data_IF_420728216016
#
_entry.id   IF_420728216016
#
_cell.length_a   1.000
_cell.length_b   1.000
_cell.length_c   1.000
_cell.angle_alpha   90.00
_cell.angle_beta   90.00
_cell.angle_gamma   90.00
#
_symmetry.space_group_name_H-M   'P 1'
#
loop_
_entity.id
_entity.type
_entity.pdbx_description
1 polymer ?
#
# COMPACT_ATOMS: atom_id res chain seq x y z
N UNK A 1 -8.08 -20.20 27.04
CA UNK A 1 -7.15 -20.98 25.72
C UNK A 1 -7.05 -19.45 25.12
N UNK A 2 -6.06 -18.64 25.40
CA UNK A 2 -5.98 -17.18 24.54
C UNK A 2 -4.54 -17.59 24.00
N UNK A 3 -3.36 -18.67 23.74
CA UNK A 3 -2.13 -18.31 23.37
C UNK A 3 -2.46 -18.81 21.97
N UNK A 4 -3.62 -20.20 21.71
CA UNK A 4 -3.67 -21.03 20.37
C UNK A 4 -4.56 -19.44 19.66
N UNK A 5 -5.04 -18.94 19.55
CA UNK A 5 -6.10 -17.87 18.86
C UNK A 5 -4.51 -16.57 18.78
N UNK A 6 -3.29 -16.14 19.56
CA UNK A 6 -2.53 -15.24 18.98
C UNK A 6 -1.56 -16.30 17.84
N UNK A 7 -1.33 -17.29 17.97
CA UNK A 7 -0.47 -17.92 17.06
C UNK A 7 -1.22 -17.86 15.74
N UNK A 8 -2.85 -18.71 16.14
CA UNK A 8 -2.98 -18.41 14.64
C UNK A 8 -3.06 -16.77 13.78
N UNK A 9 -3.19 -15.75 14.31
CA UNK A 9 -3.06 -14.61 14.13
C UNK A 9 -1.70 -13.69 13.27
N UNK A 10 -0.88 -14.54 14.13
CA UNK A 10 0.35 -14.39 13.75
C UNK A 10 0.88 -15.36 12.47
N UNK A 11 0.19 -16.29 12.16
CA UNK A 11 0.70 -17.08 10.76
C UNK A 11 -0.69 -16.81 9.68
N UNK A 12 -1.56 -16.05 10.40
CA UNK A 12 -2.77 -15.28 8.89
C UNK A 12 -2.18 -14.61 8.27
N UNK A 13 -1.99 -14.47 6.41
CA UNK A 13 -1.74 -13.14 5.89
C UNK A 13 -2.85 -11.83 6.16
N UNK A 14 -2.19 -10.86 6.39
CA UNK A 14 -3.09 -9.98 6.33
C UNK A 14 -3.61 -9.08 5.10
N UNK A 15 -4.03 -8.18 4.99
CA UNK A 15 -4.63 -7.67 3.81
C UNK A 15 -4.86 -6.03 4.12
N UNK A 16 -4.30 -5.24 3.35
CA UNK A 16 -4.62 -3.57 3.73
C UNK A 16 -5.13 -3.09 2.25
N UNK A 17 -5.93 -2.51 2.49
CA UNK A 17 -6.35 -1.57 1.28
C UNK A 17 -5.90 -0.25 1.37
N UNK A 18 -5.22 0.30 0.16
CA UNK A 18 -4.76 1.87 0.34
C UNK A 18 -6.22 2.13 -1.07
N UNK A 19 -6.67 3.72 -0.45
CA UNK A 19 -7.31 3.89 -1.69
C UNK A 19 -6.68 5.66 -1.62
N UNK A 20 -6.90 6.06 -2.94
CA UNK A 20 -6.18 6.85 -3.02
C UNK A 20 -7.04 7.57 -4.18
N UNK A 21 -7.34 9.26 -3.44
CA UNK A 21 -8.22 9.83 -4.47
C UNK A 21 -7.17 11.38 -4.84
N UNK A 22 -7.07 11.07 -6.30
CA UNK A 22 -6.63 12.90 -7.03
C UNK A 22 -7.00 13.43 -7.49
N UNK A 23 -6.33 14.58 -7.17
CA UNK A 23 -7.27 16.07 -7.78
C UNK A 23 -7.40 15.83 -9.15
N UNK A 24 -8.17 16.27 -9.57
CA UNK A 24 -8.67 16.32 -11.12
C UNK A 24 -7.10 16.51 -12.07
N UNK A 25 -7.32 15.35 -13.38
CA UNK A 25 -5.96 15.83 -14.06
C UNK A 25 -4.90 15.13 -13.05
N UNK A 26 -4.84 14.73 -12.46
CA UNK A 26 -3.38 14.29 -11.38
C UNK A 26 -3.32 12.55 -11.11
N UNK A 27 -4.65 12.05 -11.76
CA UNK A 27 -4.25 10.55 -11.50
C UNK A 27 -3.34 9.99 -11.59
N UNK A 28 -3.28 9.91 -13.17
CA UNK A 28 -2.00 9.90 -14.25
C UNK A 28 -0.69 9.85 -13.53
N UNK A 29 -0.57 11.08 -13.09
CA UNK A 29 0.86 11.95 -12.53
C UNK A 29 1.15 10.95 -11.04
N UNK A 30 -0.18 10.57 -10.48
CA UNK A 30 0.00 10.03 -9.01
C UNK A 30 0.33 8.55 -9.30
N UNK A 31 -0.26 7.56 -10.42
CA UNK A 31 0.57 6.36 -10.37
C UNK A 31 1.46 6.22 -10.90
N UNK A 32 1.92 7.09 -11.71
CA UNK A 32 3.08 6.96 -12.43
C UNK A 32 4.67 7.08 -11.34
N UNK A 33 4.10 7.85 -10.31
CA UNK A 33 5.13 8.57 -9.23
C UNK A 33 5.53 7.18 -8.47
N UNK A 34 3.96 6.89 -7.99
CA UNK A 34 3.91 5.45 -7.31
C UNK A 34 4.57 3.97 -7.95
N UNK A 35 4.41 4.01 -9.07
CA UNK A 35 5.06 2.70 -10.26
C UNK A 35 6.85 3.68 -9.68
N UNK A 36 7.29 4.46 -10.09
CA UNK A 36 8.23 5.04 -10.15
C UNK A 36 9.14 5.41 -8.77
N UNK A 37 8.62 5.09 -7.83
CA UNK A 37 9.08 5.51 -6.62
C UNK A 37 8.75 4.48 -5.23
N UNK A 38 7.44 4.48 -5.25
CA UNK A 38 6.91 3.35 -3.70
C UNK A 38 6.55 2.14 -4.49
N UNK A 39 6.55 1.44 -5.57
CA UNK A 39 6.20 0.30 -6.00
C UNK A 39 7.57 -0.72 -5.99
N UNK A 40 9.37 -0.11 -6.59
CA UNK A 40 10.24 -0.96 -6.26
C UNK A 40 10.59 -1.43 -5.21
N UNK A 41 10.24 -0.08 -3.86
CA UNK A 41 10.58 -0.49 -2.36
C UNK A 41 9.35 -1.65 -1.91
N UNK A 42 7.61 -1.58 -2.31
CA UNK A 42 7.10 -2.98 -2.33
C UNK A 42 7.70 -4.17 -2.84
N UNK A 43 8.06 -3.83 -3.87
CA UNK A 43 8.75 -5.16 -4.64
C UNK A 43 10.04 -5.50 -4.03
N UNK A 44 11.04 -4.87 -3.52
CA UNK A 44 11.94 -5.50 -2.52
C UNK A 44 11.65 -5.94 -1.04
N UNK A 45 10.44 -5.37 -0.28
CA UNK A 45 9.34 -6.21 0.66
C UNK A 45 8.86 -7.49 0.29
N UNK A 46 8.65 -7.20 -1.03
CA UNK A 46 8.21 -9.18 -1.53
C UNK A 46 9.46 -9.70 -1.68
N UNK A 47 10.54 -9.86 -1.72
CA UNK A 47 12.05 -10.23 -2.48
C UNK A 47 11.83 -10.90 -0.14
N UNK A 48 11.73 -10.19 1.05
CA UNK A 48 12.04 -10.64 1.81
C UNK A 48 11.21 -11.18 2.59
N UNK A 49 9.89 -11.50 1.61
CA UNK A 49 8.48 -12.48 2.18
C UNK A 49 7.53 -11.38 3.47
N UNK A 50 8.05 -10.33 3.35
CA UNK A 50 7.42 -9.09 3.87
C UNK A 50 5.98 -8.89 3.79
N UNK A 51 6.32 -8.89 2.22
CA UNK A 51 4.80 -8.56 1.66
C UNK A 51 5.02 -9.86 1.01
N UNK A 52 3.18 -10.19 0.86
CA UNK A 52 3.00 -12.17 -0.25
C UNK A 52 2.63 -10.87 -1.38
N UNK A 53 2.02 -10.12 -1.13
CA UNK A 53 1.17 -9.37 -3.24
C UNK A 53 1.02 -8.15 -3.34
N UNK A 54 1.51 -7.41 -3.80
CA UNK A 54 0.97 -6.15 -4.31
C UNK A 54 0.24 -6.10 -5.50
N UNK A 55 -1.09 -5.70 -5.44
CA UNK A 55 -2.00 -5.46 -7.02
C UNK A 55 -2.22 -4.16 -6.47
N UNK A 56 -3.32 -3.81 -7.87
CA UNK A 56 -3.50 -2.28 -8.11
C UNK A 56 -4.99 -1.89 -8.83
N UNK A 57 -6.10 -1.27 -8.83
CA UNK A 57 -7.28 -1.39 -9.73
C UNK A 57 -7.25 -0.06 -9.62
N UNK A 58 -8.57 0.27 -10.55
CA UNK A 58 -8.87 1.86 -10.66
C UNK A 58 -10.36 1.68 -11.16
N UNK A 59 -11.34 2.44 -10.50
CA UNK A 59 -12.85 2.23 -11.30
C UNK A 59 -12.64 2.70 -12.99
N UNK A 60 -13.55 1.49 -14.05
CA UNK A 60 -13.59 1.89 -15.01
C UNK A 60 -14.39 3.01 -15.67
N UNK A 61 -15.19 3.87 -14.52
CA UNK A 61 -16.22 4.48 -15.02
C UNK A 61 -16.19 5.71 -13.79
N UNK A 62 -16.36 6.84 -14.08
CA UNK A 62 -16.58 7.72 -13.27
C UNK A 62 -17.37 7.52 -12.18
N UNK A 63 -17.30 7.84 -10.75
CA UNK A 63 -18.34 7.92 -9.87
C UNK A 63 -18.72 8.75 -9.32
N UNK A 64 -19.69 9.23 -8.35
CA UNK A 64 -20.26 10.83 -7.54
C UNK A 64 -19.05 10.94 -6.91
N UNK A 65 -18.60 12.51 -6.74
CA UNK A 65 -17.50 12.74 -6.47
C UNK A 65 -17.29 12.62 -4.88
N UNK A 66 -18.21 12.61 -4.47
CA UNK A 66 -18.18 11.73 -2.74
C UNK A 66 -17.78 10.70 -2.83
N UNK A 67 -18.06 9.76 -3.26
CA UNK A 67 -17.63 8.10 -3.54
C UNK A 67 -16.85 7.96 -4.56
N UNK A 68 -15.94 8.98 -4.97
CA UNK A 68 -14.33 8.68 -5.90
C UNK A 68 -13.17 8.51 -5.40
N UNK A 69 -12.96 7.54 -5.97
CA UNK A 69 -11.56 6.90 -5.79
C UNK A 69 -10.76 6.48 -7.12
N UNK A 70 -9.36 7.26 -6.83
CA UNK A 70 -9.06 7.02 -8.62
C UNK A 70 -8.50 5.85 -8.68
N UNK A 71 -7.36 4.81 -7.67
CA UNK A 71 -6.08 4.25 -7.25
C UNK A 71 -6.75 3.18 -5.86
N UNK A 72 -6.84 2.33 -5.78
CA UNK A 72 -6.66 1.01 -4.82
C UNK A 72 -5.74 0.12 -4.78
N UNK A 73 -4.87 0.19 -4.19
CA UNK A 73 -3.76 -0.70 -3.90
C UNK A 73 -3.90 -1.43 -2.64
N UNK A 74 -3.71 -2.97 -3.02
CA UNK A 74 -3.71 -4.07 -2.15
C UNK A 74 -2.70 -4.58 -1.47
N UNK A 75 -2.36 -4.69 -0.54
CA UNK A 75 -0.84 -5.24 0.09
C UNK A 75 -1.57 -6.37 0.99
N UNK A 76 -0.73 -7.83 0.74
CA UNK A 76 -1.16 -8.39 1.56
C UNK A 76 0.25 -9.13 2.05
N UNK A 77 0.07 -8.96 3.04
CA UNK A 77 1.78 -8.90 4.45
C UNK A 77 1.19 -10.30 4.82
N UNK A 78 2.54 -11.21 5.34
CA UNK A 78 2.74 -11.78 6.04
C UNK A 78 1.64 -12.47 7.05
N UNK A 79 1.59 -11.21 7.86
CA UNK A 79 0.24 -11.45 9.28
C UNK A 79 0.47 -9.58 9.47
N UNK A 80 -0.23 -9.61 10.65
CA UNK A 80 -0.79 -8.25 10.94
C UNK A 80 0.42 -7.37 11.68
N UNK A 81 1.12 -7.87 12.54
CA UNK A 81 2.32 -7.46 13.01
C UNK A 81 3.65 -7.01 12.11
N UNK A 82 3.94 -7.47 11.08
CA UNK A 82 4.76 -7.11 10.02
C UNK A 82 3.70 -6.29 9.11
N UNK A 83 2.55 -5.69 9.01
CA UNK A 83 1.96 -4.38 8.30
C UNK A 83 1.72 -3.34 9.10
N UNK A 84 1.82 -3.80 10.52
CA UNK A 84 2.48 -2.81 11.02
C UNK A 84 3.46 -1.91 12.05
N UNK A 85 4.44 -2.60 10.94
CA UNK A 85 5.92 -2.57 11.37
C UNK A 85 6.34 -2.01 10.06
N UNK A 86 6.91 -1.05 9.87
CA UNK A 86 8.14 0.15 9.46
C UNK A 86 9.40 -0.04 9.30
N UNK A 87 9.94 -1.27 10.08
CA UNK A 87 11.40 -1.48 10.24
C UNK A 87 12.11 -2.09 8.85
N UNK A 88 12.95 -1.32 8.23
CA UNK A 88 13.90 -2.00 6.74
C UNK A 88 13.59 -0.95 5.81
N UNK A 89 12.13 -0.52 5.21
CA UNK A 89 12.04 0.43 4.69
C UNK A 89 13.16 1.76 4.34
N UNK A 90 13.79 2.67 4.84
CA UNK A 90 14.88 3.43 5.12
C UNK A 90 15.71 2.93 3.92
N UNK A 91 16.14 1.34 4.54
CA UNK A 91 17.72 1.23 4.09
C UNK A 91 17.21 0.19 2.90
N UNK A 92 16.06 -0.32 2.45
CA UNK A 92 15.80 -0.39 1.42
C UNK A 92 15.62 1.25 0.20
N UNK A 93 15.24 2.11 0.50
CA UNK A 93 14.92 3.02 -0.11
C UNK A 93 16.52 4.04 -0.20
N UNK A 94 17.56 3.82 0.53
CA UNK A 94 18.72 4.30 0.59
C UNK A 94 19.43 3.44 -0.19
N UNK A 95 19.49 2.20 -0.85
CA UNK A 95 20.07 1.41 -1.46
C UNK A 95 19.02 1.71 -3.08
N UNK A 96 17.80 1.66 -3.28
CA UNK A 96 17.32 2.27 -4.42
C UNK A 96 17.57 3.49 -4.89
N UNK A 97 17.73 4.55 -4.37
CA UNK A 97 17.28 6.11 -4.58
C UNK A 97 18.84 6.47 -4.09
N UNK A 98 19.90 6.32 -4.98
CA UNK A 98 20.55 7.24 -4.26
C UNK A 98 20.57 8.53 -4.29
N UNK A 99 19.93 9.48 -5.33
CA UNK A 99 19.43 10.85 -5.31
C UNK A 99 18.54 10.85 -4.04
N UNK A 100 18.48 10.94 -3.02
CA UNK A 100 17.74 11.46 -2.11
C UNK A 100 16.95 12.31 -1.96
N UNK A 101 17.39 13.71 -2.73
CA UNK A 101 16.92 14.76 -3.15
C UNK A 101 15.56 14.63 -4.13
N UNK A 102 15.96 14.19 -5.09
CA UNK A 102 14.91 14.10 -6.21
C UNK A 102 13.98 12.63 -5.38
N UNK A 103 14.09 11.65 -5.28
CA UNK A 103 13.25 10.67 -4.16
C UNK A 103 12.39 11.43 -3.33
N UNK A 104 12.43 12.20 -2.45
CA UNK A 104 11.47 12.67 -1.21
C UNK A 104 11.06 14.14 -2.02
N UNK A 105 11.48 14.66 -3.13
CA UNK A 105 10.58 15.80 -3.46
C UNK A 105 9.82 15.27 -4.65
N UNK A 106 10.02 14.23 -5.19
CA UNK A 106 8.75 13.13 -5.85
C UNK A 106 7.59 11.96 -5.11
N UNK A 107 8.43 12.09 -3.70
CA UNK A 107 7.38 11.42 -3.02
C UNK A 107 6.50 12.06 -2.18
N UNK A 108 7.03 13.08 -1.83
CA UNK A 108 6.09 14.20 -1.43
C UNK A 108 5.07 14.69 -2.73
N UNK A 109 5.60 15.25 -3.73
CA UNK A 109 4.83 15.63 -5.00
C UNK A 109 3.52 14.58 -5.35
N UNK A 110 3.90 12.76 -5.01
CA UNK A 110 3.09 11.82 -4.86
C UNK A 110 1.74 12.11 -3.79
N UNK A 111 1.91 12.66 -3.15
CA UNK A 111 1.22 12.85 -1.64
C UNK A 111 0.29 14.17 -1.60
N UNK A 112 1.10 15.20 -2.22
CA UNK A 112 0.69 16.82 -2.74
C UNK A 112 -0.81 16.61 -3.67
N UNK A 113 -0.74 15.65 -4.57
CA UNK A 113 -1.63 15.68 -5.72
C UNK A 113 -2.66 14.78 -5.26
N UNK A 114 -2.72 14.60 -3.79
CA UNK A 114 -3.73 13.48 -3.40
C UNK A 114 -5.13 14.70 -2.78
N UNK A 115 -6.39 14.67 -2.53
CA UNK A 115 -7.48 15.12 -2.13
C UNK A 115 -7.38 13.92 -1.10
N UNK A 116 -7.62 12.85 -1.16
CA UNK A 116 -8.12 12.35 0.23
C UNK A 116 -6.75 10.62 0.17
N UNK A 117 -6.53 9.91 1.09
CA UNK A 117 -6.21 8.74 1.42
C UNK A 117 -6.51 8.38 2.69
N UNK A 118 -6.70 6.95 2.42
CA UNK A 118 -7.01 6.20 3.37
C UNK A 118 -6.89 4.65 3.45
N UNK A 119 -6.43 4.27 4.76
CA UNK A 119 -6.24 2.51 4.61
C UNK A 119 -6.94 1.88 5.23
N UNK A 120 -7.20 0.47 4.65
CA UNK A 120 -8.29 0.12 5.14
C UNK A 120 -8.13 -1.67 5.80
N UNK A 121 -7.25 -1.85 6.58
CA UNK A 121 -6.89 -3.17 7.42
C UNK A 121 -8.08 -3.98 7.08
N UNK A 122 -7.53 -5.32 6.43
CA UNK A 122 -9.28 -6.49 6.22
C UNK A 122 -8.99 -7.24 7.68
N UNK A 123 -10.28 -7.77 7.56
CA UNK A 123 -10.08 -9.05 8.34
C UNK A 123 -11.09 -9.88 7.46
N UNK A 124 -10.63 -11.62 7.37
CA UNK A 124 -11.53 -12.37 6.85
C UNK A 124 -12.65 -12.76 7.20
N UNK A 125 -14.15 -12.84 6.88
CA UNK A 125 -15.15 -13.63 7.22
C UNK A 125 -15.05 -14.98 6.88
N UNK A 126 -14.92 -15.85 7.34
CA UNK A 126 -15.39 -17.31 6.81
C UNK A 126 -16.97 -17.22 6.88
N UNK A 127 -17.17 -17.99 5.15
CA UNK A 127 -18.44 -18.23 4.97
C UNK A 127 -19.27 -19.68 5.06
N UNK A 128 -17.72 -20.66 5.20
CA UNK A 128 -18.63 -22.12 5.25
C UNK A 128 -18.67 -22.10 6.54
N UNK A 129 -20.14 -21.80 7.27
CA UNK A 129 -19.93 -22.12 8.46
C UNK A 129 -21.39 -23.69 8.68
#
# INVERSE_FOLDING_TARGET
MPAESQDRADNQSFAVEYYYKAKWGYADEFIQLFKKNHLPVLKKQIETGRILKVSAVKPRYHSTEEGRWDYRVTIVFKNAAVASDSSGEEAIIKRLYPDQATYRREEQRRFEILIAHWDLPLVDVPLDQ
#
